data_IF_719909656392
#
_entry.id   IF_719909656392
#
_cell.length_a   1.000
_cell.length_b   1.000
_cell.length_c   1.000
_cell.angle_alpha   90.00
_cell.angle_beta   90.00
_cell.angle_gamma   90.00
#
_symmetry.space_group_name_H-M   'P 1'
#
loop_
_entity.id
_entity.type
_entity.pdbx_description
1 polymer ?
#
# COMPACT_ATOMS: atom_id res chain seq x y z
N UNK A 1 24.63 30.27 3.40
CA UNK A 1 24.58 29.15 2.75
C UNK A 1 25.05 28.03 3.98
N UNK A 2 23.94 27.47 4.98
CA UNK A 2 24.20 26.79 5.79
C UNK A 2 23.47 25.60 6.39
N UNK A 3 23.44 24.56 5.40
CA UNK A 3 22.53 23.29 5.05
C UNK A 3 23.49 22.45 6.47
N UNK A 4 23.27 22.62 7.88
CA UNK A 4 24.62 21.30 8.28
C UNK A 4 24.33 20.13 7.40
N UNK A 5 25.31 19.35 7.78
CA UNK A 5 26.16 17.71 7.21
C UNK A 5 24.17 17.30 7.90
N UNK A 6 23.68 17.67 8.37
CA UNK A 6 21.86 16.45 8.94
C UNK A 6 21.07 16.66 8.17
N UNK A 7 20.87 17.48 6.75
CA UNK A 7 19.66 17.62 6.42
C UNK A 7 19.69 17.07 4.95
N UNK A 8 20.89 16.75 4.84
CA UNK A 8 21.16 15.52 3.77
C UNK A 8 21.05 14.10 3.93
N UNK A 9 21.04 13.82 4.54
CA UNK A 9 21.13 12.53 5.85
C UNK A 9 19.97 12.22 5.62
N UNK A 10 18.83 13.03 6.25
CA UNK A 10 17.20 12.58 6.49
C UNK A 10 17.07 12.83 5.20
N UNK A 11 17.06 13.29 3.67
CA UNK A 11 16.51 13.23 2.86
C UNK A 11 16.77 11.76 2.06
N UNK A 12 18.16 11.00 2.12
CA UNK A 12 18.87 10.08 1.50
C UNK A 12 18.13 8.94 2.19
N UNK A 13 17.84 8.53 3.61
CA UNK A 13 17.19 7.56 4.64
C UNK A 13 15.94 7.97 3.62
N UNK A 14 14.85 8.79 3.72
CA UNK A 14 13.54 8.65 3.73
C UNK A 14 13.94 8.81 2.02
N UNK A 15 14.38 8.43 0.78
CA UNK A 15 14.55 8.34 -0.64
C UNK A 15 14.95 6.93 -0.14
N UNK A 16 15.60 6.28 0.55
CA UNK A 16 16.06 4.87 -0.03
C UNK A 16 14.96 4.24 0.77
N UNK A 17 13.99 4.46 1.94
CA UNK A 17 12.93 3.81 2.61
C UNK A 17 11.77 4.06 1.83
N UNK A 18 11.60 4.96 1.08
CA UNK A 18 10.19 5.43 0.16
C UNK A 18 10.89 3.99 -1.21
N UNK A 19 11.99 4.20 -1.65
CA UNK A 19 12.22 3.28 -2.86
C UNK A 19 12.08 1.74 -2.33
N UNK A 20 12.44 1.46 -1.33
CA UNK A 20 12.01 -0.26 -0.85
C UNK A 20 10.68 -0.14 -0.94
N UNK A 21 9.84 0.25 -0.24
CA UNK A 21 8.46 0.89 -0.39
C UNK A 21 7.94 0.61 -1.82
N UNK A 22 8.66 1.53 -2.64
CA UNK A 22 7.95 1.42 -3.88
C UNK A 22 8.56 0.04 -4.59
N UNK A 23 9.45 -0.95 -4.43
CA UNK A 23 9.80 -1.75 -5.13
C UNK A 23 8.70 -2.97 -4.54
N UNK A 24 8.39 -3.25 -3.37
CA UNK A 24 7.60 -3.39 -2.17
C UNK A 24 5.87 -3.99 -3.14
N UNK A 25 5.85 -2.42 -2.81
CA UNK A 25 4.36 -2.14 -3.75
C UNK A 25 4.31 -2.78 -5.34
N UNK A 26 4.89 -2.80 -5.86
CA UNK A 26 4.92 -3.44 -7.62
C UNK A 26 4.79 -4.56 -7.38
N UNK A 27 5.64 -5.42 -6.00
CA UNK A 27 6.05 -6.51 -5.81
C UNK A 27 4.54 -7.57 -5.31
N UNK A 28 3.48 -6.72 -4.59
CA UNK A 28 2.48 -6.65 -3.68
C UNK A 28 1.37 -7.24 -5.35
N UNK A 29 1.55 -5.54 -6.43
CA UNK A 29 0.61 -5.39 -6.97
C UNK A 29 1.12 -6.59 -7.88
N UNK A 30 2.24 -6.90 -8.21
CA UNK A 30 2.50 -8.11 -9.33
C UNK A 30 1.76 -9.61 -8.38
N UNK A 31 2.01 -9.50 -7.49
CA UNK A 31 1.24 -11.05 -6.62
C UNK A 31 0.03 -10.90 -6.30
N UNK A 32 -0.53 -9.74 -6.13
CA UNK A 32 -2.13 -10.21 -6.48
C UNK A 32 -2.91 -10.04 -7.55
N UNK A 33 -2.23 -9.39 -8.46
CA UNK A 33 -2.32 -9.34 -9.85
C UNK A 33 -2.63 -10.70 -10.39
N UNK A 34 -1.63 -11.99 -10.43
CA UNK A 34 -0.80 -12.91 -10.78
C UNK A 34 -2.40 -14.13 -9.22
N UNK A 35 -2.67 -13.61 -8.53
CA UNK A 35 -3.49 -14.06 -7.53
C UNK A 35 -4.71 -14.07 -7.91
N UNK A 36 -4.90 -12.91 -9.40
CA UNK A 36 -6.31 -12.66 -9.21
C UNK A 36 -6.36 -13.75 -10.60
N UNK A 37 -5.53 -13.40 -11.12
CA UNK A 37 -5.67 -14.26 -13.31
C UNK A 37 -5.22 -15.80 -13.46
N UNK A 38 -5.17 -16.17 -11.75
CA UNK A 38 -4.60 -18.06 -12.02
C UNK A 38 -5.22 -18.53 -10.83
N UNK A 39 -6.26 -18.28 -10.06
CA UNK A 39 -6.49 -19.20 -8.73
C UNK A 39 -5.88 -20.41 -8.48
N UNK A 40 -5.75 -21.56 -9.25
CA UNK A 40 -5.17 -22.70 -9.04
C UNK A 40 -3.67 -22.82 -9.20
N UNK A 41 -3.01 -21.90 -10.12
CA UNK A 41 -1.79 -21.74 -9.59
C UNK A 41 -1.06 -21.67 -8.63
N UNK A 42 -1.36 -20.27 -7.58
CA UNK A 42 -1.26 -19.67 -6.91
C UNK A 42 -0.93 -20.89 -5.48
N UNK A 43 -2.38 -21.45 -5.61
CA UNK A 43 -2.10 -22.49 -4.74
C UNK A 43 -1.26 -23.16 -4.51
N UNK A 44 -0.47 -23.84 -5.73
CA UNK A 44 0.73 -25.15 -5.64
C UNK A 44 2.05 -23.91 -5.17
N UNK A 45 2.03 -22.17 -6.13
CA UNK A 45 3.27 -21.66 -5.30
C UNK A 45 3.36 -21.40 -3.52
N UNK A 46 1.83 -21.03 -2.81
CA UNK A 46 1.72 -20.74 -1.65
C UNK A 46 2.19 -21.44 -1.30
N UNK A 47 1.62 -22.87 -1.48
CA UNK A 47 1.67 -24.05 -0.59
C UNK A 47 3.11 -24.45 -0.49
N UNK A 48 4.26 -24.21 -1.12
CA UNK A 48 5.74 -24.05 -1.12
C UNK A 48 5.72 -23.17 0.33
N UNK A 49 5.19 -21.92 0.63
CA UNK A 49 5.04 -21.40 1.58
C UNK A 49 4.41 -21.41 2.48
N UNK A 50 3.63 -22.46 2.84
CA UNK A 50 3.60 -23.08 4.36
C UNK A 50 2.56 -22.08 4.90
N UNK A 51 1.19 -21.87 4.06
CA UNK A 51 0.03 -20.86 4.54
C UNK A 51 -0.82 -21.96 4.43
N UNK A 52 -0.86 -23.37 4.62
CA UNK A 52 -1.31 -24.70 4.94
C UNK A 52 -2.65 -24.31 5.90
N UNK A 53 -2.87 -23.28 6.44
CA UNK A 53 -3.90 -23.05 7.88
C UNK A 53 -4.52 -21.92 7.37
N UNK A 54 -4.42 -21.19 6.52
CA UNK A 54 -5.39 -19.68 6.37
C UNK A 54 -6.04 -19.71 5.37
N UNK A 55 -6.37 -21.09 4.01
CA UNK A 55 -6.54 -21.20 2.92
C UNK A 55 -7.69 -21.97 3.14
N UNK A 56 -7.48 -23.00 3.79
CA UNK A 56 -8.40 -24.16 4.06
C UNK A 56 -9.56 -23.65 4.81
N UNK A 57 -10.80 -22.66 5.27
CA UNK A 57 -11.66 -21.75 6.08
C UNK A 57 -12.06 -20.57 4.80
N UNK A 58 -11.69 -19.95 3.97
CA UNK A 58 -11.88 -19.18 3.33
C UNK A 58 -12.45 -19.57 2.00
N UNK A 59 -13.62 -19.29 1.53
CA UNK A 59 -14.78 -19.29 0.29
C UNK A 59 -13.55 -18.78 -0.33
N UNK A 60 -13.94 -19.49 -1.86
CA UNK A 60 -13.50 -18.96 -3.18
C UNK A 60 -13.49 -17.06 -2.75
N UNK A 61 -14.26 -17.11 -2.58
CA UNK A 61 -14.95 -15.05 -2.63
C UNK A 61 -14.27 -14.14 -2.02
N UNK A 62 -14.30 -14.91 -0.87
CA UNK A 62 -13.61 -13.96 0.07
C UNK A 62 -11.78 -14.17 0.11
N UNK A 63 -10.67 -14.96 -0.47
CA UNK A 63 -9.63 -15.34 -1.25
C UNK A 63 -9.39 -14.25 -2.54
N UNK A 64 -10.76 -14.24 -3.25
CA UNK A 64 -10.79 -13.06 -4.41
C UNK A 64 -10.89 -11.47 -4.18
N UNK A 65 -12.08 -11.38 -2.48
CA UNK A 65 -12.17 -9.92 -2.07
C UNK A 65 -10.01 -9.58 -1.44
N UNK A 66 -9.58 -10.47 -1.01
CA UNK A 66 -8.36 -10.09 0.09
C UNK A 66 -7.55 -9.68 -1.41
N UNK A 67 -7.55 -10.46 -2.53
CA UNK A 67 -6.31 -9.84 -4.06
C UNK A 67 -7.07 -8.95 -3.84
N UNK A 68 -7.72 -8.36 -4.26
CA UNK A 68 -8.68 -6.73 -4.84
C UNK A 68 -8.02 -6.25 -3.88
N UNK A 69 -8.11 -6.52 -2.52
CA UNK A 69 -7.93 -5.27 -1.35
C UNK A 69 -6.56 -4.79 -1.49
N UNK A 70 -5.58 -6.50 -1.38
CA UNK A 70 -4.72 -6.26 -1.71
C UNK A 70 -3.74 -5.54 -2.93
N UNK A 71 -4.52 -5.43 -4.04
CA UNK A 71 -3.92 -4.88 -5.18
C UNK A 71 -4.12 -3.25 -5.07
N UNK A 72 -5.16 -2.82 -4.54
CA UNK A 72 -5.36 -1.94 -4.12
C UNK A 72 -5.00 -1.14 -3.40
N UNK A 73 -4.42 -1.42 -2.34
CA UNK A 73 -3.66 -1.10 -1.33
C UNK A 73 -1.88 -1.12 -1.39
N UNK A 74 -1.67 -2.30 -2.38
CA UNK A 74 -0.40 -1.83 -2.83
C UNK A 74 -0.37 -1.21 -4.08
N UNK A 75 -1.19 -0.67 -4.36
CA UNK A 75 -1.12 0.72 -5.70
C UNK A 75 -0.81 1.88 -5.01
N UNK A 76 -1.87 2.12 -4.03
CA UNK A 76 -1.82 3.12 -3.30
C UNK A 76 -0.37 3.52 -2.41
N UNK A 77 0.19 2.46 -2.16
CA UNK A 77 1.41 3.18 -1.64
C UNK A 77 2.34 2.90 -2.71
N UNK A 78 2.35 2.54 -4.15
CA UNK A 78 3.58 2.48 -4.92
C UNK A 78 3.46 4.08 -5.26
N UNK A 79 2.12 4.75 -5.40
CA UNK A 79 2.15 6.45 -5.50
C UNK A 79 2.44 7.20 -4.73
N UNK A 80 2.14 6.53 -3.43
CA UNK A 80 2.38 7.87 -1.77
C UNK A 80 4.14 7.39 -1.92
N UNK A 81 5.44 6.12 -2.68
CA UNK A 81 6.45 5.98 -2.56
C UNK A 81 7.02 6.48 -3.49
N UNK A 82 6.43 6.82 -4.35
CA UNK A 82 6.81 7.38 -5.90
C UNK A 82 6.76 8.60 -5.51
N UNK A 83 5.70 9.67 -5.11
CA UNK A 83 5.68 11.11 -5.40
C UNK A 83 6.71 11.21 -3.77
N UNK A 84 6.91 10.63 -2.50
CA UNK A 84 7.37 10.80 -1.90
C UNK A 84 9.00 11.07 -2.65
N UNK A 85 9.55 10.08 -3.12
CA UNK A 85 10.64 10.28 -4.07
C UNK A 85 10.99 11.71 -4.86
N UNK A 86 10.15 11.63 -5.73
CA UNK A 86 9.89 13.39 -6.45
C UNK A 86 9.62 14.44 -5.34
N UNK A 87 9.05 14.56 -4.32
CA UNK A 87 9.40 15.79 -3.09
C UNK A 87 10.90 15.54 -2.64
N UNK A 88 11.54 14.87 -2.53
CA UNK A 88 12.93 14.85 -1.66
C UNK A 88 13.92 15.11 -3.02
N UNK A 89 13.32 14.63 -4.62
CA UNK A 89 14.64 15.43 -5.52
C UNK A 89 14.19 16.87 -5.72
N UNK A 90 13.32 17.83 -5.74
CA UNK A 90 13.30 18.48 -6.48
C UNK A 90 13.30 19.95 -6.39
N UNK A 91 13.90 20.05 -5.03
CA UNK A 91 13.86 21.34 -4.07
C UNK A 91 13.45 22.47 -4.22
N UNK A 92 12.27 22.29 -4.82
CA UNK A 92 11.41 23.33 -4.89
C UNK A 92 10.19 23.34 -4.27
N UNK A 93 10.11 24.12 -3.09
CA UNK A 93 9.46 24.43 -1.80
C UNK A 93 7.52 24.43 -2.85
N UNK A 94 7.38 24.89 -3.67
CA UNK A 94 5.98 25.20 -4.22
C UNK A 94 5.38 23.56 -4.58
N UNK A 95 6.55 23.12 -5.30
CA UNK A 95 6.05 21.40 -5.82
C UNK A 95 5.84 20.73 -4.67
N UNK A 96 6.89 20.74 -3.60
CA UNK A 96 6.81 19.91 -2.39
C UNK A 96 5.47 19.93 -1.62
N UNK A 97 5.38 21.31 -1.31
CA UNK A 97 4.07 21.60 -0.57
C UNK A 97 2.54 21.51 -1.27
N UNK A 98 2.45 21.34 -3.04
CA UNK A 98 1.23 20.72 -3.15
C UNK A 98 1.38 19.81 -3.23
N UNK A 99 2.64 18.64 -3.17
CA UNK A 99 2.39 17.14 -2.89
C UNK A 99 1.50 16.93 -1.30
N UNK A 100 2.84 17.31 -1.03
CA UNK A 100 2.50 17.15 0.82
C UNK A 100 0.97 17.65 0.83
N UNK A 101 0.07 18.46 0.69
CA UNK A 101 -1.01 18.86 0.52
C UNK A 101 -1.81 18.08 0.02
N UNK A 102 -1.95 17.23 -1.06
CA UNK A 102 -2.44 16.44 -1.91
C UNK A 102 -2.36 14.90 -1.03
N UNK A 103 -1.48 14.43 -0.55
CA UNK A 103 -1.09 13.25 0.32
C UNK A 103 -1.69 13.63 1.71
N UNK A 104 -1.79 14.77 2.18
CA UNK A 104 -2.35 15.11 3.51
C UNK A 104 -4.07 14.58 3.48
N UNK A 105 -4.80 15.57 2.31
CA UNK A 105 -5.81 15.23 1.98
C UNK A 105 -6.34 13.78 1.66
N UNK A 106 -5.32 12.97 1.11
CA UNK A 106 -5.62 11.28 0.54
C UNK A 106 -5.81 11.03 1.81
N UNK A 107 -4.73 10.97 3.14
CA UNK A 107 -4.77 10.68 4.10
C UNK A 107 -5.67 10.71 4.80
N UNK A 108 -6.25 11.92 4.83
CA UNK A 108 -7.39 12.31 5.79
C UNK A 108 -8.96 11.30 5.46
N UNK A 109 -8.95 11.57 4.13
CA UNK A 109 -10.02 10.82 2.96
C UNK A 109 -9.82 9.00 3.62
N UNK A 110 -8.55 8.95 3.86
CA UNK A 110 -8.35 7.52 3.96
C UNK A 110 -8.88 6.53 5.73
N UNK A 111 -8.50 7.98 6.93
CA UNK A 111 -9.10 7.86 7.74
C UNK A 111 -10.29 7.81 8.17
N UNK A 112 -10.95 8.89 7.18
CA UNK A 112 -12.35 8.99 7.30
C UNK A 112 -13.23 7.55 6.57
N UNK A 113 -12.62 6.94 5.80
CA UNK A 113 -13.15 5.54 5.14
C UNK A 113 -12.99 4.73 6.23
N UNK A 114 -11.49 4.07 6.55
CA UNK A 114 -11.99 3.39 7.76
C UNK A 114 -12.29 3.59 9.11
N UNK A 115 -12.15 4.77 9.47
CA UNK A 115 -13.61 4.90 10.46
C UNK A 115 -15.18 4.74 10.35
N UNK A 116 -15.67 4.90 8.86
CA UNK A 116 -16.35 4.22 8.38
C UNK A 116 -16.85 3.09 8.29
N UNK A 117 -16.09 2.38 7.67
CA UNK A 117 -15.50 0.95 7.80
C UNK A 117 -15.87 -0.04 9.29
N UNK A 118 -15.03 0.82 10.18
CA UNK A 118 -14.84 0.36 11.85
C UNK A 118 -15.93 0.58 12.68
N UNK A 119 -17.06 1.44 11.82
CA UNK A 119 -18.36 1.94 12.56
C UNK A 119 -19.36 1.47 11.63
N UNK A 120 -19.57 1.17 10.74
CA UNK A 120 -20.05 -0.11 9.88
C UNK A 120 -20.40 -1.55 10.34
N UNK A 121 -18.90 -1.98 10.65
CA UNK A 121 -18.85 -3.34 11.13
C UNK A 121 -20.04 -3.38 12.31
N UNK A 122 -20.44 -2.90 13.30
CA UNK A 122 -21.71 -3.73 13.48
C UNK A 122 -22.86 -3.87 13.19
N UNK A 123 -22.97 -2.95 12.35
CA UNK A 123 -24.37 -3.47 11.23
C UNK A 123 -23.96 -4.51 10.40
N UNK A 124 -22.59 -4.81 9.69
CA UNK A 124 -22.80 -5.48 8.61
C UNK A 124 -22.64 -7.14 9.57
N UNK A 125 -22.19 -7.38 11.10
CA UNK A 125 -22.49 -8.93 11.45
C UNK A 125 -23.21 -8.63 11.74
N UNK A 126 -24.63 -7.90 11.96
CA UNK A 126 -26.15 -8.33 12.35
C UNK A 126 -27.06 -8.61 11.38
N UNK A 127 -26.96 -8.86 9.97
CA UNK A 127 -27.47 -8.65 8.70
C UNK A 127 -27.62 -10.04 8.01
N UNK A 128 -26.52 -11.32 9.04
CA UNK A 128 -26.24 -12.08 8.04
C UNK A 128 -26.72 -13.37 9.46
#
# INVERSE_FOLDING_TARGET
MDGGSSENCMKYILFFFNLIIFILGIAGVALGSVLLARKDLLLEGLDEIKIEGVLDGFDNETIKAAAIVLIIASVVAVFIAFFGCFGTWKENIWMLGTYSTIMTIILALQVAVFVMIVVARPKVIRIN
#
